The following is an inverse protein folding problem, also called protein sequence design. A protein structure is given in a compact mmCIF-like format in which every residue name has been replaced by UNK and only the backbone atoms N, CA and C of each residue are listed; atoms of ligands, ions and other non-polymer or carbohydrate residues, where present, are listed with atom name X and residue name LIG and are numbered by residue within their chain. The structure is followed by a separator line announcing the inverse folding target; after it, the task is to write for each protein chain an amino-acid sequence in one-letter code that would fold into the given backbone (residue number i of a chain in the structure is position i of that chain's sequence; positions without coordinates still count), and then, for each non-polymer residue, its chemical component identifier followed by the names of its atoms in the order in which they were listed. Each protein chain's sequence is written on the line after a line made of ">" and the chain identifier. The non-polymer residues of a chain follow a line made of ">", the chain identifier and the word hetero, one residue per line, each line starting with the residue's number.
data_IF_203798904088
#
_entry.id   IF_203798904088
#
_cell.length_a   1.000
_cell.length_b   1.000
_cell.length_c   1.000
_cell.angle_alpha   90.00
_cell.angle_beta   90.00
_cell.angle_gamma   90.00
#
_symmetry.space_group_name_H-M   'P 1'
#
loop_
_entity.id
_entity.type
_entity.pdbx_description
1 polymer ?
#
# COMPACT_ATOMS: atom_id res chain seq x y z
N UNK A 1 35.69 -5.59 -34.03
CA UNK A 1 34.81 -6.46 -34.89
C UNK A 1 34.02 -4.58 -35.26
N UNK A 2 34.08 -4.02 -36.32
CA UNK A 2 33.64 -2.26 -36.33
C UNK A 2 32.70 -2.24 -37.37
N UNK A 3 31.69 -2.54 -37.53
CA UNK A 3 30.34 -2.53 -38.32
C UNK A 3 30.45 -1.44 -39.53
N UNK A 4 31.12 -1.39 -40.27
CA UNK A 4 30.79 -0.24 -41.50
C UNK A 4 29.43 -0.13 -41.95
N UNK A 5 28.44 0.69 -41.95
CA UNK A 5 27.56 1.18 -42.58
C UNK A 5 27.37 1.94 -43.51
N UNK A 6 27.57 2.05 -44.82
CA UNK A 6 27.37 3.10 -45.53
C UNK A 6 26.38 3.85 -45.78
N UNK A 7 26.35 5.37 -46.15
CA UNK A 7 25.77 6.02 -46.21
C UNK A 7 24.62 6.64 -47.22
N UNK A 8 23.67 6.25 -47.34
CA UNK A 8 22.74 6.74 -48.09
C UNK A 8 22.22 8.38 -48.55
N UNK A 9 22.50 8.71 -49.63
CA UNK A 9 22.66 10.30 -49.79
C UNK A 9 21.16 10.86 -49.41
N UNK A 10 20.89 11.94 -49.15
CA UNK A 10 19.95 13.17 -49.29
C UNK A 10 18.45 13.05 -50.19
N UNK A 11 17.35 13.44 -49.78
CA UNK A 11 16.45 14.11 -49.93
C UNK A 11 16.34 15.27 -49.27
N UNK A 12 16.17 16.73 -49.64
CA UNK A 12 16.01 18.30 -48.75
C UNK A 12 14.95 17.90 -49.82
N UNK A 13 13.53 18.15 -48.89
CA UNK A 13 12.67 19.14 -49.61
C UNK A 13 12.13 19.34 -48.36
N UNK A 14 11.98 20.93 -48.46
CA UNK A 14 11.35 21.52 -46.67
C UNK A 14 9.44 21.14 -47.10
N UNK A 15 9.51 20.95 -45.76
CA UNK A 15 8.16 21.82 -45.68
C UNK A 15 7.96 21.87 -44.01
N UNK A 16 8.18 23.08 -43.85
CA UNK A 16 8.15 24.19 -42.92
C UNK A 16 6.36 23.39 -41.86
N UNK A 17 6.35 23.58 -40.67
CA UNK A 17 5.34 24.13 -40.05
C UNK A 17 3.95 23.20 -40.00
N UNK A 18 3.89 22.63 -39.41
CA UNK A 18 2.41 21.89 -39.37
C UNK A 18 1.98 21.59 -38.27
N UNK A 19 1.81 22.35 -37.41
CA UNK A 19 1.13 22.05 -36.04
C UNK A 19 0.63 20.90 -35.61
N UNK A 20 1.86 20.18 -34.76
CA UNK A 20 0.92 18.65 -34.13
C UNK A 20 -0.52 19.25 -33.43
N UNK A 21 -1.87 19.79 -34.35
CA UNK A 21 -3.25 19.03 -33.63
C UNK A 21 -3.29 17.29 -33.97
N UNK A 22 -2.86 17.40 -33.06
CA UNK A 22 -3.13 15.34 -32.88
C UNK A 22 -5.29 15.49 -33.12
N UNK A 23 -5.50 15.01 -33.57
CA UNK A 23 -7.22 14.86 -33.34
C UNK A 23 -7.38 13.97 -31.88
N UNK A 24 -9.04 15.14 -31.26
CA UNK A 24 -9.01 14.52 -29.97
C UNK A 24 -9.55 13.40 -30.62
N UNK A 25 -8.81 11.82 -29.84
CA UNK A 25 -9.16 10.68 -29.56
C UNK A 25 -9.80 10.56 -28.57
N UNK A 26 -10.42 9.16 -28.27
CA UNK A 26 -11.69 8.33 -27.11
C UNK A 26 -11.27 9.44 -25.72
N UNK A 27 -11.83 10.43 -25.27
CA UNK A 27 -12.00 10.86 -23.98
C UNK A 27 -11.68 9.61 -23.11
N UNK A 28 -10.48 8.53 -22.55
CA UNK A 28 -10.28 7.52 -21.64
C UNK A 28 -8.84 6.96 -21.49
N UNK A 29 -8.46 7.06 -22.35
CA UNK A 29 -6.97 6.71 -21.92
C UNK A 29 -5.77 7.94 -23.08
N UNK A 30 -4.97 8.38 -21.78
CA UNK A 30 -4.48 9.63 -22.21
C UNK A 30 -3.14 8.55 -22.50
N UNK A 31 -2.16 8.91 -23.69
CA UNK A 31 -0.62 8.12 -24.05
C UNK A 31 0.19 8.58 -23.26
N UNK A 32 0.93 7.83 -22.63
CA UNK A 32 2.49 7.83 -22.22
C UNK A 32 2.86 9.38 -22.62
N UNK A 33 3.13 9.50 -24.03
CA UNK A 33 3.44 10.75 -24.18
C UNK A 33 2.73 11.83 -23.53
N UNK A 34 1.29 11.73 -23.89
CA UNK A 34 0.44 12.84 -23.17
C UNK A 34 0.11 12.81 -21.67
N UNK A 35 0.75 11.75 -20.93
CA UNK A 35 0.81 12.07 -19.73
C UNK A 35 2.14 12.57 -19.17
N UNK A 36 3.60 12.13 -19.44
CA UNK A 36 4.55 13.02 -19.59
C UNK A 36 4.08 14.24 -20.08
N UNK A 37 3.70 14.64 -21.19
CA UNK A 37 3.55 16.26 -21.05
C UNK A 37 3.22 16.80 -20.27
N UNK A 38 1.79 16.52 -19.76
CA UNK A 38 1.47 16.76 -18.97
C UNK A 38 2.07 16.92 -17.27
N UNK A 39 2.81 16.16 -17.05
CA UNK A 39 3.80 16.46 -15.75
C UNK A 39 5.03 17.13 -16.10
N UNK A 40 5.36 17.87 -17.34
CA UNK A 40 6.69 18.56 -17.90
C UNK A 40 5.90 19.79 -17.86
N UNK A 41 4.85 19.64 -18.15
CA UNK A 41 3.90 21.06 -18.24
C UNK A 41 3.93 21.88 -17.11
N UNK A 42 3.31 21.10 -16.15
CA UNK A 42 3.17 21.52 -14.52
C UNK A 42 4.28 21.51 -14.01
N UNK A 43 5.56 21.19 -14.05
CA UNK A 43 6.81 20.76 -13.54
C UNK A 43 6.97 22.21 -12.56
N UNK A 44 6.41 23.72 -12.96
CA UNK A 44 6.94 24.72 -13.01
C UNK A 44 5.66 25.80 -12.52
N UNK A 45 4.67 24.67 -12.27
CA UNK A 45 3.11 26.10 -12.13
C UNK A 45 2.69 25.34 -10.54
N UNK A 46 2.29 27.02 -10.02
CA UNK A 46 1.70 26.54 -8.75
C UNK A 46 0.69 26.47 -8.44
N UNK A 47 -0.18 26.24 -7.22
CA UNK A 47 -1.26 25.29 -6.98
C UNK A 47 -2.41 25.70 -7.73
N UNK A 48 -2.63 27.04 -7.42
CA UNK A 48 -3.90 27.77 -8.48
C UNK A 48 -3.55 27.71 -9.89
N UNK A 49 -2.24 28.00 -10.84
CA UNK A 49 -2.31 27.50 -11.99
C UNK A 49 -2.63 25.99 -12.46
N UNK A 50 -2.09 24.82 -11.15
CA UNK A 50 -2.19 23.71 -11.71
C UNK A 50 -3.85 23.36 -11.67
N UNK A 51 -4.22 23.94 -11.07
CA UNK A 51 -5.75 24.12 -11.14
C UNK A 51 -6.63 24.29 -11.80
N UNK A 52 -5.89 25.47 -12.67
CA UNK A 52 -6.82 26.42 -13.86
C UNK A 52 -6.39 25.20 -14.93
N UNK A 53 -4.80 24.35 -14.95
CA UNK A 53 -4.59 23.90 -15.81
C UNK A 53 -5.69 22.25 -15.99
N UNK A 54 -5.77 21.66 -14.89
CA UNK A 54 -6.30 20.44 -14.77
C UNK A 54 -7.95 20.31 -15.44
N UNK A 55 -8.51 21.48 -14.53
CA UNK A 55 -9.96 22.12 -15.29
C UNK A 55 -10.19 22.48 -17.02
N UNK A 56 -8.59 22.75 -17.25
CA UNK A 56 -8.58 23.11 -18.97
C UNK A 56 -8.63 21.58 -19.27
N UNK A 57 -7.86 20.74 -18.83
CA UNK A 57 -6.97 19.47 -19.69
C UNK A 57 -8.39 18.38 -19.14
N UNK A 58 -8.98 18.56 -18.27
CA UNK A 58 -10.22 17.84 -18.04
C UNK A 58 -9.25 16.57 -16.76
N UNK A 59 -8.43 17.16 -16.48
CA UNK A 59 -7.46 16.40 -15.45
C UNK A 59 -7.54 16.15 -13.85
N UNK A 60 -7.12 16.08 -13.16
CA UNK A 60 -7.02 15.83 -11.60
C UNK A 60 -5.67 15.82 -11.40
N UNK A 61 -5.35 16.90 -10.18
CA UNK A 61 -4.20 16.81 -9.96
C UNK A 61 -3.25 15.62 -9.03
N UNK A 62 -4.47 14.79 -8.47
CA UNK A 62 -3.75 13.68 -8.15
C UNK A 62 -3.19 12.36 -9.35
N UNK A 63 -3.78 12.46 -10.14
CA UNK A 63 -3.13 11.76 -11.38
C UNK A 63 -1.85 12.70 -12.28
N UNK A 64 -1.39 13.50 -12.00
CA UNK A 64 -0.43 14.36 -12.54
C UNK A 64 0.81 14.38 -11.24
N UNK A 65 -0.01 14.11 -10.05
CA UNK A 65 1.06 13.65 -8.84
C UNK A 65 1.22 12.72 -8.97
N UNK A 66 0.77 11.56 -9.18
CA UNK A 66 0.57 10.23 -9.64
C UNK A 66 1.99 9.77 -11.13
N UNK A 67 1.69 10.23 -11.58
CA UNK A 67 2.66 10.08 -12.93
C UNK A 67 4.04 10.89 -12.76
N UNK A 68 4.13 12.02 -11.72
CA UNK A 68 5.67 12.79 -11.36
C UNK A 68 6.27 11.94 -10.70
N UNK A 69 5.43 11.12 -9.79
CA UNK A 69 6.01 9.84 -9.06
C UNK A 69 6.23 8.74 -9.56
N UNK A 70 5.61 8.51 -10.75
CA UNK A 70 5.94 7.11 -11.55
C UNK A 70 7.48 7.40 -12.55
N UNK A 71 7.40 8.88 -13.00
CA UNK A 71 8.52 9.24 -13.70
C UNK A 71 9.72 9.58 -12.45
N UNK A 72 9.43 9.82 -11.85
CA UNK A 72 10.17 9.64 -10.48
C UNK A 72 11.67 8.18 -10.28
N UNK A 73 10.43 7.42 -9.96
CA UNK A 73 10.38 6.16 -9.73
C UNK A 73 10.64 4.97 -11.53
N UNK A 74 10.90 5.70 -12.21
CA UNK A 74 11.26 5.41 -13.65
C UNK A 74 11.68 4.53 -13.81
N UNK A 75 12.91 5.07 -13.38
CA UNK A 75 14.63 4.33 -13.23
C UNK A 75 14.83 3.37 -12.33
N UNK A 76 13.88 3.12 -11.14
CA UNK A 76 14.12 2.15 -9.96
C UNK A 76 14.06 0.47 -10.45
N UNK A 77 15.06 0.05 -9.85
CA UNK A 77 15.24 -1.19 -9.97
C UNK A 77 13.59 -1.88 -10.08
N UNK A 78 13.59 -2.63 -10.88
CA UNK A 78 12.19 -3.49 -10.96
C UNK A 78 12.55 -4.61 -10.79
N UNK A 79 11.80 -5.14 -9.42
CA UNK A 79 11.89 -6.28 -9.04
C UNK A 79 11.89 -7.50 -10.47
N UNK A 80 12.78 -8.65 -10.23
CA UNK A 80 12.77 -9.84 -11.55
C UNK A 80 11.50 -10.62 -11.14
N UNK A 81 10.98 -11.09 -12.20
CA UNK A 81 9.82 -11.83 -11.79
C UNK A 81 10.20 -13.26 -10.94
N UNK A 82 11.79 -13.54 -10.28
CA UNK A 82 11.40 -14.39 -9.49
C UNK A 82 11.51 -13.58 -8.46
N UNK A 83 12.01 -12.75 -8.10
CA UNK A 83 11.94 -11.79 -6.64
C UNK A 83 10.49 -11.62 -6.67
N UNK A 84 9.90 -11.59 -7.46
CA UNK A 84 8.17 -10.80 -7.73
C UNK A 84 7.01 -12.42 -6.88
N UNK A 85 7.84 -13.49 -7.32
CA UNK A 85 7.15 -14.57 -6.92
C UNK A 85 7.85 -15.05 -5.91
N UNK A 86 9.04 -14.45 -5.43
CA UNK A 86 9.55 -14.99 -3.84
C UNK A 86 8.58 -14.19 -2.39
N UNK A 87 8.36 -12.57 -2.74
CA UNK A 87 7.99 -11.74 -2.00
C UNK A 87 6.13 -12.24 -2.14
N UNK A 88 5.94 -12.39 -3.07
CA UNK A 88 4.77 -13.74 -2.98
C UNK A 88 4.16 -14.84 -1.91
N UNK A 89 4.86 -15.94 -2.23
CA UNK A 89 5.48 -16.79 -1.20
C UNK A 89 5.88 -16.31 0.02
N UNK A 90 6.63 -15.14 0.51
CA UNK A 90 6.89 -14.71 2.01
C UNK A 90 5.61 -14.16 2.53
N UNK A 91 4.77 -13.17 1.77
CA UNK A 91 3.46 -12.59 2.28
C UNK A 91 2.65 -13.51 2.82
N UNK A 92 2.24 -14.80 1.58
CA UNK A 92 1.36 -16.43 2.06
C UNK A 92 2.04 -16.58 3.27
N UNK A 93 3.22 -17.12 3.09
CA UNK A 93 3.92 -17.85 4.84
C UNK A 93 3.62 -16.95 6.00
N UNK A 94 3.84 -15.27 5.96
CA UNK A 94 3.65 -14.34 6.77
C UNK A 94 1.93 -14.45 6.84
N UNK A 95 1.36 -14.25 6.40
CA UNK A 95 -0.44 -14.54 6.36
C UNK A 95 -0.78 -15.60 6.71
N UNK A 96 0.06 -17.08 6.38
CA UNK A 96 -0.31 -18.21 7.29
C UNK A 96 0.16 -18.50 8.32
N UNK A 97 1.67 -17.64 8.88
CA UNK A 97 2.11 -17.78 10.52
C UNK A 97 1.12 -17.10 11.63
N UNK A 98 0.51 -15.50 10.54
CA UNK A 98 -0.16 -14.54 11.44
C UNK A 98 -1.57 -15.19 12.22
N UNK A 99 -2.63 -16.40 11.39
CA UNK A 99 -3.03 -16.74 11.21
C UNK A 99 -3.25 -17.93 12.10
N UNK A 100 -1.94 -18.85 12.51
CA UNK A 100 -1.50 -19.94 13.33
C UNK A 100 -1.53 -19.32 14.66
N UNK A 101 -0.91 -18.09 14.44
CA UNK A 101 -0.28 -17.32 16.10
C UNK A 101 -2.21 -16.96 16.91
N UNK A 102 -2.86 -16.41 15.56
CA UNK A 102 -4.12 -15.35 16.53
C UNK A 102 -4.92 -16.98 16.72
N UNK A 103 -4.84 -18.23 16.43
CA UNK A 103 -5.66 -19.35 16.91
C UNK A 103 -4.76 -19.91 18.28
N UNK A 104 -3.80 -19.87 17.88
CA UNK A 104 -3.24 -20.48 19.18
C UNK A 104 -3.57 -19.65 20.27
N UNK A 105 -3.18 -17.96 19.86
CA UNK A 105 -3.36 -16.84 20.88
C UNK A 105 -4.92 -16.81 21.77
N UNK A 106 -5.89 -17.25 20.94
CA UNK A 106 -7.59 -17.12 21.15
C UNK A 106 -7.26 -18.68 22.21
N UNK A 107 -6.61 -19.85 21.76
CA UNK A 107 -6.81 -20.71 22.55
C UNK A 107 -6.26 -20.55 24.06
N UNK A 108 -4.85 -20.15 23.67
CA UNK A 108 -4.40 -19.70 24.85
C UNK A 108 -4.95 -19.02 25.67
N UNK A 109 -5.60 -18.27 25.90
CA UNK A 109 -6.93 -17.10 26.34
C UNK A 109 -8.03 -17.09 26.82
N UNK A 110 -8.80 -18.43 26.23
CA UNK A 110 -9.53 -19.20 26.64
C UNK A 110 -9.33 -19.89 28.07
N UNK A 111 -8.30 -20.87 27.43
CA UNK A 111 -7.48 -22.01 28.95
C UNK A 111 -7.01 -20.86 29.66
N UNK A 112 -6.24 -19.13 29.72
CA UNK A 112 -6.26 -18.59 30.83
C UNK A 112 -7.62 -18.23 31.90
N UNK A 113 -8.61 -18.01 30.58
CA UNK A 113 -10.11 -17.78 31.29
C UNK A 113 -10.50 -18.58 31.93
N UNK A 114 -10.42 -19.90 31.81
CA UNK A 114 -10.82 -20.89 32.78
C UNK A 114 -10.04 -21.00 33.82
N UNK A 115 -8.59 -21.11 34.07
CA UNK A 115 -7.63 -21.51 34.74
C UNK A 115 -8.19 -19.76 35.69
N UNK A 116 -8.67 -18.63 35.31
CA UNK A 116 -9.25 -17.20 36.17
C UNK A 116 -10.41 -17.80 37.30
N UNK A 117 -11.28 -18.67 36.15
CA UNK A 117 -12.60 -18.72 36.62
C UNK A 117 -12.73 -19.62 37.88
N UNK A 118 -11.92 -21.01 37.78
CA UNK A 118 -11.91 -21.65 38.76
C UNK A 118 -10.95 -21.44 39.61
N UNK A 119 -10.23 -20.33 40.28
CA UNK A 119 -9.37 -19.45 40.69
C UNK A 119 -10.82 -18.78 41.84
N UNK A 120 -11.41 -17.83 40.72
CA UNK A 120 -12.50 -17.21 41.41
C UNK A 120 -13.50 -18.05 42.66
N UNK A 121 -13.37 -18.52 41.43
CA UNK A 121 -14.99 -19.69 42.14
C UNK A 121 -14.39 -20.47 43.41
N UNK A 122 -13.38 -21.09 43.41
CA UNK A 122 -12.43 -21.52 44.95
C UNK A 122 -12.42 -20.32 45.81
N UNK A 123 -12.04 -19.06 45.07
CA UNK A 123 -12.06 -17.94 46.79
C UNK A 123 -13.54 -17.96 47.15
N UNK A 124 -15.05 -18.15 46.51
CA UNK A 124 -15.97 -17.93 47.11
C UNK A 124 -16.48 -19.41 47.65
N UNK A 125 -15.94 -20.24 47.70
CA UNK A 125 -16.35 -21.46 48.27
C UNK A 125 -15.25 -22.04 49.68
N UNK A 126 -14.20 -21.04 49.55
CA UNK A 126 -13.25 -21.13 50.50
C UNK A 126 -13.48 -19.99 50.72
N UNK A 127 -14.65 -19.40 51.85
CA UNK A 127 -14.34 -18.44 52.68
C UNK A 127 -13.65 -18.85 53.88
N UNK A 128 -12.88 -18.01 54.60
CA UNK A 128 -12.53 -18.73 55.86
C UNK A 128 -13.06 -19.48 56.82
N UNK A 129 -13.06 -20.88 56.48
CA UNK A 129 -13.30 -22.39 57.84
C UNK A 129 -12.25 -21.62 58.58
N UNK A 130 -12.23 -20.32 59.37
CA UNK A 130 -12.05 -19.85 60.77
C UNK A 130 -12.64 -18.49 61.47
N UNK A 131 -13.78 -18.62 61.29
CA UNK A 131 -14.16 -17.86 62.28
C UNK A 131 -14.59 -18.89 63.65
N UNK A 132 -14.00 -18.35 64.90
CA UNK A 132 -13.69 -18.40 66.33
C UNK A 132 -15.54 -18.90 66.08
N UNK A 133 -16.78 -19.89 66.71
CA UNK A 133 -17.41 -19.86 67.07
C UNK A 133 -17.26 -19.77 68.38
N UNK A 134 -18.45 -18.94 68.55
CA UNK A 134 -18.78 -18.36 69.90
C UNK A 134 -19.15 -19.56 71.17
N UNK A 135 -18.38 -19.94 72.21
CA UNK A 135 -18.28 -20.91 73.28
C UNK A 135 -19.56 -20.26 74.15
N UNK A 136 -20.88 -21.16 74.25
CA UNK A 136 -21.35 -20.45 75.21
C UNK A 136 -21.72 -21.65 76.45
N UNK A 137 -21.04 -20.95 77.60
CA UNK A 137 -21.00 -21.48 79.07
C UNK A 137 -19.95 -21.46 79.58
N UNK A 138 -19.33 -20.52 80.42
CA UNK A 138 -18.33 -20.61 81.21
C UNK A 138 -19.77 -20.80 82.61
N UNK A 139 -20.31 -21.33 83.32
CA UNK A 139 -21.18 -21.25 84.31
C UNK A 139 -20.26 -20.98 85.65
N UNK A 140 -21.36 -19.99 86.41
CA UNK A 140 -21.00 -19.19 87.74
C UNK A 140 -21.65 -19.99 88.58
#
# INVERSE_FOLDING_TARGET
>A
MVVVFAPTSVNHTGDQAALATTPPGPVGVLSGAEKFAAVVETAGLNELDLGAYCRHKGLFAEQIATWRTICQHANDPRPTRAERTEQRAEREQINQLSKELQRKDRALAEAAALLLLQKKVRAIWEEPAGAPSPTPGASR
#
